data_IF_175996129327
#
_entry.id   IF_175996129327
#
_cell.length_a   1.000
_cell.length_b   1.000
_cell.length_c   1.000
_cell.angle_alpha   90.00
_cell.angle_beta   90.00
_cell.angle_gamma   90.00
#
_symmetry.space_group_name_H-M   'P 1'
#
loop_
_entity.id
_entity.type
_entity.pdbx_description
1 polymer ?
#
# COMPACT_ATOMS: atom_id res chain seq x y z
N UNK A 1 -20.23 -20.14 3.61
CA UNK A 1 -21.20 -18.81 3.78
C UNK A 1 -20.35 -17.49 3.46
N UNK A 2 -21.21 -17.12 2.16
CA UNK A 2 -20.41 -15.79 1.68
C UNK A 2 -21.13 -14.81 1.96
N UNK A 3 -20.52 -14.01 2.58
CA UNK A 3 -21.44 -12.31 3.26
C UNK A 3 -20.61 -11.68 1.63
N UNK A 4 -21.73 -11.51 0.91
CA UNK A 4 -21.76 -10.96 -0.25
C UNK A 4 -21.07 -9.25 -0.08
N UNK A 5 -19.86 -9.12 -0.07
CA UNK A 5 -19.54 -7.11 0.12
C UNK A 5 -19.75 -7.09 -1.31
N UNK A 6 -20.29 -5.99 -1.82
CA UNK A 6 -20.47 -5.18 -3.14
C UNK A 6 -19.26 -5.08 -3.64
N UNK A 7 -19.12 -5.47 -5.29
CA UNK A 7 -18.08 -5.24 -5.67
C UNK A 7 -17.21 -3.58 -5.17
N UNK A 8 -17.84 -2.93 -5.08
CA UNK A 8 -17.33 -1.82 -5.04
C UNK A 8 -17.28 -1.66 -3.27
N UNK A 9 -17.55 -1.91 -2.18
CA UNK A 9 -16.96 -2.34 -0.67
C UNK A 9 -15.94 -3.09 -1.14
N UNK A 10 -15.51 -3.75 -1.99
CA UNK A 10 -14.42 -4.81 -2.52
C UNK A 10 -13.00 -4.10 -2.28
N UNK A 11 -13.70 -3.02 -3.83
CA UNK A 11 -12.77 -2.20 -3.90
C UNK A 11 -11.98 -1.01 -2.87
N UNK A 12 -13.31 -0.62 -2.28
CA UNK A 12 -12.58 -0.02 -1.36
C UNK A 12 -11.81 0.13 -0.50
N UNK A 13 -12.46 -1.53 0.29
CA UNK A 13 -11.49 -1.99 0.56
C UNK A 13 -9.88 -2.77 0.54
N UNK A 14 -9.68 -2.61 -1.25
CA UNK A 14 -8.46 -2.88 -1.37
C UNK A 14 -7.75 -1.55 -1.52
N UNK A 15 -8.04 -0.44 -2.04
CA UNK A 15 -7.92 0.93 -1.84
C UNK A 15 -7.15 1.25 -0.33
N UNK A 16 -8.09 0.48 0.31
CA UNK A 16 -7.35 1.07 1.75
C UNK A 16 -6.30 0.02 2.34
N UNK A 17 -6.22 -1.04 1.76
CA UNK A 17 -4.74 -2.09 1.70
C UNK A 17 -3.70 -1.21 0.92
N UNK A 18 -4.05 -0.10 0.10
CA UNK A 18 -3.08 0.47 -1.24
C UNK A 18 -2.70 1.76 0.21
N UNK A 19 -3.35 2.03 0.84
CA UNK A 19 -3.43 3.26 1.51
C UNK A 19 -2.46 3.38 2.81
N UNK A 20 -1.36 2.50 2.95
CA UNK A 20 -0.39 2.31 3.99
C UNK A 20 0.55 3.47 4.25
N UNK A 21 0.96 2.77 5.75
CA UNK A 21 2.42 3.88 6.13
C UNK A 21 3.06 4.10 5.36
N UNK A 22 3.58 3.21 4.40
CA UNK A 22 5.03 3.15 3.12
C UNK A 22 4.04 4.36 2.12
N UNK A 23 2.76 4.27 1.94
CA UNK A 23 2.40 4.99 0.76
C UNK A 23 1.88 6.54 1.70
N UNK A 24 1.28 6.52 2.51
CA UNK A 24 1.23 8.10 2.96
C UNK A 24 2.64 8.90 3.85
N UNK A 25 3.44 8.23 4.59
CA UNK A 25 5.06 8.88 4.84
C UNK A 25 5.94 8.66 4.10
N UNK A 26 6.14 7.32 3.49
CA UNK A 26 7.26 7.39 2.78
C UNK A 26 6.88 8.12 1.69
N UNK A 27 5.84 8.19 0.52
CA UNK A 27 5.56 8.60 -0.74
C UNK A 27 5.81 9.87 -0.34
N UNK A 28 5.48 10.42 0.71
CA UNK A 28 4.94 12.13 0.87
C UNK A 28 6.33 12.68 1.26
N UNK A 29 6.77 11.93 2.25
CA UNK A 29 8.40 12.28 3.05
C UNK A 29 9.23 11.97 1.93
N UNK A 30 9.62 11.11 0.69
CA UNK A 30 10.16 11.19 -0.13
C UNK A 30 9.96 12.33 -1.02
N UNK A 31 8.55 12.49 -1.55
CA UNK A 31 8.35 14.11 -2.49
C UNK A 31 8.73 15.21 -1.98
N UNK A 32 8.46 15.12 -0.47
CA UNK A 32 8.70 16.58 0.30
C UNK A 32 10.55 16.89 0.45
N UNK A 33 11.23 15.54 0.45
CA UNK A 33 12.83 15.75 0.65
C UNK A 33 13.70 15.52 -0.87
N UNK A 34 12.52 14.98 -1.63
CA UNK A 34 13.56 14.79 -3.76
C UNK A 34 12.66 15.43 -4.41
N UNK A 35 11.45 16.09 -4.20
CA UNK A 35 10.70 16.89 -5.41
C UNK A 35 10.29 15.89 -6.08
N UNK A 36 9.65 16.54 -7.12
CA UNK A 36 8.70 15.82 -8.25
C UNK A 36 9.36 14.23 -8.87
N UNK A 37 10.42 13.89 -8.32
CA UNK A 37 11.24 12.49 -8.68
C UNK A 37 10.09 11.31 -7.20
N UNK A 38 9.93 11.82 -6.66
CA UNK A 38 9.27 11.23 -5.40
C UNK A 38 8.02 10.31 -5.83
N UNK A 39 7.43 11.27 -6.95
CA UNK A 39 5.56 11.00 -7.29
C UNK A 39 5.97 9.75 -8.55
N UNK A 40 7.23 9.48 -8.81
CA UNK A 40 6.89 8.47 -9.89
C UNK A 40 7.06 6.90 -9.10
N UNK A 41 7.63 7.18 -7.92
CA UNK A 41 7.47 5.71 -6.90
C UNK A 41 5.65 5.37 -7.16
N UNK A 42 4.70 6.47 -6.83
CA UNK A 42 3.33 6.55 -6.42
C UNK A 42 2.94 6.25 -8.09
N UNK A 43 3.39 6.65 -9.13
CA UNK A 43 2.32 6.00 -10.57
C UNK A 43 2.83 4.65 -10.64
N UNK A 44 4.32 4.04 -10.22
CA UNK A 44 4.46 2.76 -10.79
C UNK A 44 3.47 1.72 -10.05
N UNK A 45 3.66 2.07 -8.82
CA UNK A 45 2.60 1.22 -8.39
C UNK A 45 1.30 1.04 -8.41
N UNK A 46 0.52 2.19 -9.10
CA UNK A 46 -0.92 2.23 -9.70
C UNK A 46 -0.92 1.50 -10.97
N UNK A 47 -0.11 1.17 -11.62
CA UNK A 47 0.20 0.52 -12.76
C UNK A 47 0.23 -0.84 -12.76
N UNK A 48 0.90 -1.40 -11.50
CA UNK A 48 1.13 -2.55 -11.09
C UNK A 48 -0.56 -3.08 -10.98
N UNK A 49 -1.88 -2.89 -10.61
CA UNK A 49 -2.92 -2.98 -9.87
C UNK A 49 -3.62 -3.88 -10.94
N UNK A 50 -3.88 -2.81 -12.15
CA UNK A 50 -4.30 -3.76 -13.71
C UNK A 50 -3.91 -4.87 -13.70
N UNK A 51 -2.43 -4.71 -13.98
CA UNK A 51 -1.53 -5.93 -14.13
C UNK A 51 -1.82 -7.34 -13.44
N UNK A 52 -1.45 -7.10 -12.16
CA UNK A 52 -2.06 -7.99 -11.51
C UNK A 52 -3.71 -8.74 -11.27
N UNK A 53 -4.31 -7.70 -11.48
CA UNK A 53 -5.52 -8.55 -11.64
C UNK A 53 -5.81 -9.60 -13.11
N UNK A 54 -5.36 -9.07 -13.51
CA UNK A 54 -5.63 -9.65 -15.06
C UNK A 54 -4.58 -10.90 -14.89
N UNK A 55 -2.99 -10.74 -14.49
CA UNK A 55 -2.07 -12.06 -14.38
C UNK A 55 -2.74 -12.76 -13.95
N UNK A 56 -2.96 -12.53 -12.31
CA UNK A 56 -2.72 -13.55 -10.84
C UNK A 56 -4.42 -13.55 -10.79
N UNK A 57 -5.26 -12.20 -10.43
CA UNK A 57 -6.82 -12.87 -9.80
C UNK A 57 -7.53 -13.45 -10.92
N UNK A 58 -7.63 -12.72 -12.22
CA UNK A 58 -8.82 -13.70 -13.13
C UNK A 58 -7.89 -15.12 -13.82
N UNK A 59 -6.90 -15.54 -13.80
CA UNK A 59 -6.40 -17.32 -13.32
C UNK A 59 -7.16 -17.68 -12.09
N UNK A 60 -6.53 -16.98 -11.05
CA UNK A 60 -6.81 -18.09 -9.99
C UNK A 60 -8.78 -17.47 -9.59
N UNK A 61 -9.15 -16.52 -10.18
CA UNK A 61 -11.07 -16.73 -10.22
C UNK A 61 -11.73 -17.87 -10.88
N UNK A 62 -10.65 -18.20 -12.29
CA UNK A 62 -11.43 -19.69 -13.02
C UNK A 62 -11.13 -20.68 -12.90
N UNK A 63 -9.98 -20.63 -11.80
CA UNK A 63 -9.65 -22.11 -11.40
C UNK A 63 -10.05 -22.74 -9.97
N UNK A 64 -10.89 -21.25 -9.40
CA UNK A 64 -11.60 -21.36 -7.90
C UNK A 64 -10.20 -22.05 -6.96
N UNK A 65 -9.18 -21.39 -7.07
CA UNK A 65 -8.16 -21.36 -5.83
C UNK A 65 -7.86 -20.46 -4.97
N UNK A 66 -8.17 -20.64 -4.06
CA UNK A 66 -8.22 -19.07 -2.84
C UNK A 66 -6.55 -18.74 -2.62
N UNK A 67 -5.73 -19.51 -2.95
CA UNK A 67 -4.06 -18.75 -2.43
C UNK A 67 -3.17 -19.59 -3.50
N UNK A 68 -1.70 -18.33 -4.02
CA UNK A 68 -1.21 -18.24 -4.98
C UNK A 68 -0.61 -19.48 -5.02
N UNK A 69 -0.29 -19.89 -3.75
CA UNK A 69 0.38 -21.33 -3.56
C UNK A 69 -0.55 -22.98 -4.38
N UNK A 70 -2.04 -22.50 -4.15
CA UNK A 70 -2.63 -23.57 -4.60
C UNK A 70 -2.21 -22.98 -6.44
N UNK A 71 -2.53 -22.30 -6.93
CA UNK A 71 -2.59 -21.77 -8.41
C UNK A 71 -1.62 -22.08 -8.94
N UNK A 72 0.09 -22.11 -8.60
CA UNK A 72 1.37 -22.71 -8.82
C UNK A 72 1.04 -24.54 -8.31
N UNK A 73 0.66 -24.71 -7.35
CA UNK A 73 0.71 -26.21 -7.55
C UNK A 73 -0.03 -26.88 -8.34
N UNK A 74 -1.51 -26.17 -9.02
CA UNK A 74 -2.28 -27.01 -9.97
C UNK A 74 -1.10 -27.07 -11.14
N UNK A 75 -0.09 -26.65 -11.20
CA UNK A 75 1.05 -26.67 -12.63
C UNK A 75 2.05 -27.42 -12.07
N UNK A 76 2.42 -27.42 -11.31
CA UNK A 76 3.57 -28.54 -10.42
C UNK A 76 3.00 -29.50 -9.39
N UNK A 77 2.63 -30.31 -9.63
CA UNK A 77 2.13 -31.00 -8.63
C UNK A 77 3.42 -31.76 -7.99
N UNK A 78 3.50 -30.84 -6.93
CA UNK A 78 4.25 -31.42 -5.92
C UNK A 78 4.27 -31.09 -4.28
N UNK A 79 4.08 -32.02 -3.00
CA UNK A 79 3.87 -31.72 -2.04
C UNK A 79 4.76 -30.42 -1.00
N UNK A 80 6.70 -30.93 -1.72
CA UNK A 80 7.70 -29.85 -1.39
C UNK A 80 7.34 -28.84 -2.13
N UNK A 81 7.06 -28.35 -3.44
CA UNK A 81 6.88 -27.22 -3.93
C UNK A 81 5.69 -26.62 -3.38
N UNK A 82 4.81 -26.64 -2.55
CA UNK A 82 3.58 -25.85 -2.08
C UNK A 82 4.18 -25.74 -0.16
N UNK A 83 4.82 -26.36 -0.21
CA UNK A 83 5.53 -26.37 0.82
C UNK A 83 6.51 -24.35 1.34
N UNK A 84 7.31 -25.06 0.23
CA UNK A 84 8.31 -23.98 -0.60
C UNK A 84 7.94 -22.47 -0.32
N UNK A 85 6.80 -22.94 -1.44
CA UNK A 85 6.00 -21.41 -1.55
C UNK A 85 5.28 -20.91 -0.47
N UNK A 86 4.62 -21.98 0.06
CA UNK A 86 4.24 -21.77 1.73
C UNK A 86 4.89 -20.36 2.41
N UNK A 87 6.36 -21.49 3.10
CA UNK A 87 6.71 -20.78 3.60
C UNK A 87 7.82 -19.26 3.07
N UNK A 88 7.93 -19.22 1.79
CA UNK A 88 8.49 -17.94 1.11
C UNK A 88 7.38 -17.17 1.01
N UNK A 89 5.98 -16.97 1.16
CA UNK A 89 4.78 -16.72 0.93
C UNK A 89 4.47 -16.06 2.73
N UNK A 90 4.86 -16.70 3.67
CA UNK A 90 4.82 -16.18 4.80
C UNK A 90 6.15 -15.12 5.20
N UNK A 91 6.82 -16.11 5.06
CA UNK A 91 8.37 -14.86 4.84
C UNK A 91 8.24 -13.44 4.60
N UNK A 92 7.99 -13.61 2.86
CA UNK A 92 7.20 -11.79 2.74
C UNK A 92 6.08 -11.58 3.41
N UNK A 93 4.85 -11.94 3.90
CA UNK A 93 4.42 -11.28 4.76
C UNK A 93 4.56 -10.82 6.21
N UNK A 94 5.52 -11.55 6.75
CA UNK A 94 6.31 -11.28 8.01
C UNK A 94 7.09 -9.91 8.07
N UNK A 95 8.10 -10.05 6.87
CA UNK A 95 8.70 -8.51 6.72
C UNK A 95 7.87 -7.24 6.22
N UNK A 96 6.84 -7.60 5.61
CA UNK A 96 5.86 -6.47 5.15
C UNK A 96 4.99 -6.68 6.62
N UNK A 97 4.59 -6.60 7.23
CA UNK A 97 4.34 -6.43 8.96
C UNK A 97 5.16 -6.00 9.83
N UNK A 98 6.11 -6.49 9.67
CA UNK A 98 7.16 -5.22 10.92
C UNK A 98 7.84 -4.18 9.86
N UNK A 99 7.40 -3.92 8.61
CA UNK A 99 7.33 -2.54 7.95
C UNK A 99 6.18 -1.79 8.38
N UNK A 100 4.95 -2.50 8.48
CA UNK A 100 4.05 -1.50 8.63
C UNK A 100 3.55 -0.87 10.32
N UNK A 101 3.89 -2.00 10.98
CA UNK A 101 3.42 -2.03 12.41
C UNK A 101 4.80 -0.54 12.94
N UNK A 102 6.19 -1.05 12.23
CA UNK A 102 7.16 0.35 12.68
C UNK A 102 6.65 1.26 12.30
N UNK A 103 5.89 1.75 10.90
CA UNK A 103 5.37 3.11 10.53
C UNK A 103 4.08 3.45 11.32
N UNK A 104 3.28 2.60 11.85
CA UNK A 104 2.23 2.79 12.52
C UNK A 104 2.75 3.63 14.67
N UNK A 105 3.15 2.87 14.44
CA UNK A 105 4.20 3.03 16.00
C UNK A 105 5.45 4.49 16.09
N UNK A 106 5.92 4.67 14.81
CA UNK A 106 6.13 5.87 14.77
C UNK A 106 5.32 7.16 14.52
N UNK A 107 4.15 6.83 13.81
CA UNK A 107 2.84 7.76 13.50
C UNK A 107 2.55 7.98 15.54
N UNK A 108 2.34 7.35 16.01
CA UNK A 108 1.97 7.26 17.45
C UNK A 108 2.78 7.55 17.97
N UNK A 109 4.04 8.00 18.34
CA UNK A 109 5.31 8.34 19.37
C UNK A 109 5.25 9.48 18.83
N UNK A 110 5.16 9.62 17.52
CA UNK A 110 5.07 11.24 16.71
C UNK A 110 3.70 12.52 17.06
N UNK A 111 2.86 11.84 17.12
CA UNK A 111 1.47 12.26 17.73
C UNK A 111 1.09 12.66 19.21
N UNK A 112 1.47 11.32 19.88
CA UNK A 112 1.38 11.68 21.44
C UNK A 112 2.53 11.60 22.36
N UNK A 113 3.75 12.04 21.48
CA UNK A 113 4.76 12.49 22.06
C UNK A 113 5.25 11.09 22.96
N UNK A 114 4.99 9.74 23.35
CA UNK A 114 5.32 8.97 24.25
C UNK A 114 6.31 8.41 23.32
N UNK A 115 7.52 7.29 24.47
CA UNK A 115 8.40 7.03 24.01
C UNK A 115 8.18 5.76 22.57
N UNK A 116 8.70 5.86 21.68
CA UNK A 116 8.54 4.99 20.63
C UNK A 116 8.66 3.29 20.81
N UNK A 117 9.48 2.50 22.22
CA UNK A 117 9.18 1.39 22.41
C UNK A 117 7.74 1.45 23.13
N UNK A 118 7.44 2.00 23.85
CA UNK A 118 5.56 2.09 24.77
C UNK A 118 4.47 1.81 23.35
N UNK A 119 4.81 2.83 22.09
CA UNK A 119 4.12 3.12 21.23
C UNK A 119 4.23 2.01 20.49
N UNK A 120 5.22 1.33 19.83
CA UNK A 120 5.05 -0.12 19.53
C UNK A 120 4.43 -1.07 19.72
N UNK A 121 4.74 -1.08 21.17
CA UNK A 121 3.59 -2.01 22.48
C UNK A 121 2.31 -1.80 21.99
N UNK A 122 2.02 -0.73 22.44
CA UNK A 122 0.45 -0.76 22.03
C UNK A 122 -0.16 -1.01 20.82
N UNK A 123 0.60 -0.25 19.19
CA UNK A 123 0.09 -0.45 18.14
C UNK A 123 0.13 -2.00 17.68
N UNK A 124 1.24 -2.63 18.27
CA UNK A 124 1.04 -4.32 17.85
C UNK A 124 0.11 -4.99 18.79
N UNK A 125 -0.22 -4.51 19.83
CA UNK A 125 -0.89 -5.05 20.85
C UNK A 125 -2.77 -5.42 20.39
N UNK A 126 -2.58 -3.64 20.25
CA UNK A 126 -4.29 -3.68 19.76
C UNK A 126 -4.34 -3.79 18.38
N UNK A 127 -3.67 -4.05 17.68
CA UNK A 127 -3.84 -4.15 16.10
C UNK A 127 -3.56 -6.36 16.18
N UNK A 128 -3.08 -6.91 16.62
CA UNK A 128 -3.24 -8.24 17.43
C UNK A 128 -4.51 -8.40 17.83
N UNK A 129 -4.89 -7.80 18.60
CA UNK A 129 -6.44 -8.36 19.36
C UNK A 129 -7.43 -7.84 18.37
N UNK A 130 -7.31 -6.65 17.47
CA UNK A 130 -8.04 -6.68 16.71
C UNK A 130 -8.54 -7.45 15.53
N UNK A 131 -7.57 -8.00 15.31
CA UNK A 131 -7.66 -9.23 14.36
C UNK A 131 -8.45 -10.32 14.51
N UNK A 132 -7.38 -10.66 15.68
CA UNK A 132 -8.54 -11.97 16.68
C UNK A 132 -9.39 -11.91 16.98
N UNK A 133 -9.88 -10.72 17.22
CA UNK A 133 -11.24 -10.76 17.55
C UNK A 133 -12.22 -10.61 16.57
N UNK A 134 -11.56 -10.04 15.43
CA UNK A 134 -12.57 -9.22 14.52
C UNK A 134 -12.60 -10.08 13.28
N UNK A 135 -11.75 -10.82 13.06
CA UNK A 135 -11.30 -11.60 11.65
C UNK A 135 -11.31 -10.97 10.38
N UNK A 136 -11.87 -11.56 8.94
CA UNK A 136 -11.90 -11.22 8.03
C UNK A 136 -12.67 -10.03 7.71
N UNK A 137 -13.50 -10.18 8.52
CA UNK A 137 -15.15 -8.76 8.30
C UNK A 137 -14.81 -7.85 8.93
N UNK A 138 -14.26 -8.00 10.21
CA UNK A 138 -13.81 -6.75 11.13
C UNK A 138 -12.85 -5.96 10.37
N UNK A 139 -11.19 -6.36 9.22
CA UNK A 139 -10.44 -6.10 8.64
C UNK A 139 -10.55 -5.62 7.71
N UNK A 140 -11.59 -5.85 6.77
CA UNK A 140 -12.39 -4.83 5.68
C UNK A 140 -13.13 -3.82 6.06
N UNK A 141 -14.03 -3.92 6.77
CA UNK A 141 -14.77 -2.58 7.32
C UNK A 141 -14.14 -1.61 7.84
N UNK A 142 -13.04 -2.07 8.12
CA UNK A 142 -11.88 -0.85 9.17
C UNK A 142 -11.06 -0.22 7.62
N UNK A 143 -10.94 -1.20 7.06
CA UNK A 143 -9.95 -0.32 5.70
C UNK A 143 -11.08 0.42 5.16
N UNK A 144 -12.22 0.20 4.49
CA UNK A 144 -13.26 1.03 4.37
C UNK A 144 -12.93 2.31 4.89
N UNK A 145 -13.39 2.24 5.90
CA UNK A 145 -13.22 3.22 6.99
C UNK A 145 -11.85 4.61 6.78
N UNK A 146 -11.44 3.59 7.01
CA UNK A 146 -9.60 4.37 6.78
C UNK A 146 -9.40 4.75 5.10
N UNK A 147 -10.02 4.56 4.02
CA UNK A 147 -9.90 5.08 3.18
C UNK A 147 -10.50 6.14 2.80
N UNK A 148 -11.72 5.65 3.42
CA UNK A 148 -13.05 7.38 3.40
C UNK A 148 -12.32 8.52 4.15
N UNK A 149 -11.89 8.38 5.28
CA UNK A 149 -11.22 9.36 5.86
C UNK A 149 -9.89 9.97 5.31
N UNK A 150 -9.10 9.25 4.92
CA UNK A 150 -7.79 9.64 4.47
C UNK A 150 -8.07 10.55 2.94
N UNK A 151 -8.89 9.61 2.43
CA UNK A 151 -9.06 9.96 1.18
C UNK A 151 -9.78 12.17 1.41
N UNK A 152 -10.88 11.50 1.67
CA UNK A 152 -11.66 13.36 2.02
C UNK A 152 -10.72 13.77 3.12
N UNK A 153 -9.84 13.75 3.85
CA UNK A 153 -8.70 14.25 4.56
C UNK A 153 -7.57 14.83 3.41
N UNK A 154 -7.41 13.77 2.66
CA UNK A 154 -6.46 14.62 1.65
C UNK A 154 -7.46 15.75 0.14
N UNK A 155 -8.17 15.11 0.44
CA UNK A 155 -9.19 16.38 -0.78
C UNK A 155 -9.88 18.12 0.01
N UNK A 156 -9.54 17.71 1.35
CA UNK A 156 -10.05 19.02 2.40
C UNK A 156 -8.60 19.90 2.57
N UNK A 157 -7.69 19.09 2.73
CA UNK A 157 -5.83 19.66 2.81
C UNK A 157 -5.83 20.58 1.04
N UNK A 158 -6.06 19.58 -0.11
CA UNK A 158 -5.83 20.30 -1.34
C UNK A 158 -6.91 21.40 -1.88
N UNK A 159 -7.93 21.46 -1.30
CA UNK A 159 -9.25 22.87 -1.48
C UNK A 159 -8.37 24.07 -0.44
N UNK A 160 -7.89 23.31 1.11
CA UNK A 160 -7.49 24.45 2.35
C UNK A 160 -6.41 25.16 1.15
N UNK A 161 -5.20 24.29 0.82
CA UNK A 161 -4.37 24.76 -0.12
C UNK A 161 -4.89 25.87 -1.15
N UNK A 162 -5.60 25.30 -2.22
CA UNK A 162 -6.27 26.13 -2.87
C UNK A 162 -7.18 27.62 -2.54
N UNK A 163 -7.28 27.20 -1.49
CA UNK A 163 -8.11 28.82 -0.98
C UNK A 163 -7.68 29.21 -0.40
N UNK A 164 -6.31 29.26 0.77
CA UNK A 164 -5.66 29.81 0.98
C UNK A 164 -4.42 30.59 0.27
N UNK A 165 -4.12 29.86 -0.79
CA UNK A 165 -3.30 30.59 -2.08
C UNK A 165 -4.19 30.64 -2.96
N UNK A 166 -4.37 31.76 -3.11
CA UNK A 166 -5.18 32.78 -4.73
C UNK A 166 -4.65 31.82 -5.72
N UNK A 167 -5.18 30.97 -6.47
CA UNK A 167 -4.41 29.94 -7.60
C UNK A 167 -3.24 30.46 -8.30
N UNK A 168 -2.95 31.50 -8.51
CA UNK A 168 -1.40 32.15 -8.93
C UNK A 168 -0.35 31.66 -8.30
N UNK A 169 -0.82 32.01 -6.74
CA UNK A 169 0.78 31.69 -5.73
C UNK A 169 0.66 30.13 -5.21
N UNK A 170 -0.24 29.54 -5.31
CA UNK A 170 0.27 27.93 -5.44
C UNK A 170 1.55 27.51 -5.87
N UNK A 171 2.42 28.51 -6.96
CA UNK A 171 3.29 27.94 -7.37
C UNK A 171 4.56 28.43 -6.82
N UNK A 172 4.25 29.76 -6.20
CA UNK A 172 5.02 30.84 -6.50
C UNK A 172 5.57 31.65 -4.77
N UNK A 173 4.60 30.84 -3.91
CA UNK A 173 4.84 32.01 -2.79
C UNK A 173 5.36 31.36 -1.76
N UNK A 174 6.29 30.17 -1.54
CA UNK A 174 6.79 29.57 -0.44
C UNK A 174 8.45 29.09 -0.39
N UNK A 175 8.99 30.02 -1.40
CA UNK A 175 10.60 29.28 -1.73
C UNK A 175 10.70 28.30 -2.38
N UNK A 176 9.68 27.22 -2.67
CA UNK A 176 9.45 26.14 -3.58
C UNK A 176 10.10 26.75 -4.54
N UNK A 177 11.36 26.70 -4.59
CA UNK A 177 12.28 27.54 -5.90
C UNK A 177 11.81 26.06 -6.87
N UNK A 178 11.53 26.98 -8.09
CA UNK A 178 11.33 26.13 -9.56
C UNK A 178 12.10 24.72 -9.79
N UNK A 179 12.93 24.50 -8.84
CA UNK A 179 13.74 23.02 -8.88
C UNK A 179 12.87 21.94 -7.99
N UNK A 180 11.68 22.24 -7.69
CA UNK A 180 10.65 21.33 -7.59
C UNK A 180 9.99 20.14 -8.19
N UNK A 181 9.70 21.19 -9.49
CA UNK A 181 9.03 20.47 -10.42
C UNK A 181 9.90 20.14 -11.32
N UNK A 182 11.23 19.88 -11.64
CA UNK A 182 12.43 19.93 -12.01
C UNK A 182 13.25 18.96 -11.62
N UNK A 183 13.05 17.97 -12.34
CA UNK A 183 13.39 16.22 -11.62
C UNK A 183 14.79 16.36 -11.48
N UNK A 184 15.20 16.51 -9.65
CA UNK A 184 16.24 16.62 -8.99
C UNK A 184 17.20 15.19 -9.02
N UNK A 185 17.63 15.21 -10.74
CA UNK A 185 18.59 13.91 -10.52
C UNK A 185 18.72 12.59 -9.61
N UNK A 186 17.59 11.93 -8.89
CA UNK A 186 17.95 10.65 -8.72
C UNK A 186 17.99 9.50 -9.87
N UNK A 187 17.28 9.87 -10.94
CA UNK A 187 17.21 9.11 -12.24
C UNK A 187 18.28 9.66 -13.16
N UNK A 188 19.15 9.17 -13.38
CA UNK A 188 20.70 9.83 -14.59
C UNK A 188 20.36 9.13 -15.95
N UNK A 189 19.85 8.16 -15.99
CA UNK A 189 19.41 7.60 -17.41
C UNK A 189 17.71 7.40 -17.24
N UNK A 190 16.95 7.22 -18.70
CA UNK A 190 15.94 6.47 -18.39
C UNK A 190 15.79 4.90 -18.15
N UNK A 191 16.50 4.55 -18.22
CA UNK A 191 16.36 2.86 -17.82
C UNK A 191 16.43 3.02 -16.46
N UNK A 192 16.39 3.79 -15.72
CA UNK A 192 16.76 3.84 -14.32
C UNK A 192 14.74 4.12 -13.71
N UNK A 193 14.18 4.29 -14.57
CA UNK A 193 12.74 4.53 -14.57
C UNK A 193 11.97 3.41 -15.28
N UNK A 194 12.65 2.67 -16.07
CA UNK A 194 12.09 1.55 -16.16
C UNK A 194 12.23 0.62 -15.75
N UNK A 195 13.41 0.26 -15.02
CA UNK A 195 13.54 -0.55 -14.05
C UNK A 195 12.69 -0.48 -12.89
N UNK A 196 13.04 0.74 -12.08
CA UNK A 196 12.06 1.07 -11.35
C UNK A 196 10.17 0.54 -11.20
N UNK A 197 9.79 1.09 -12.50
CA UNK A 197 8.48 0.66 -12.88
C UNK A 197 8.34 -0.94 -12.54
N UNK A 198 9.29 -1.27 -13.79
CA UNK A 198 9.39 -2.73 -13.56
C UNK A 198 9.16 -3.23 -12.59
N UNK A 199 10.19 -3.00 -11.52
CA UNK A 199 10.30 -3.42 -10.22
C UNK A 199 9.24 -3.11 -9.11
N UNK A 200 8.44 -2.51 -9.46
CA UNK A 200 7.37 -1.73 -8.64
C UNK A 200 6.41 -2.89 -9.39
N UNK A 201 6.14 -2.94 -10.28
CA UNK A 201 4.97 -3.69 -11.56
C UNK A 201 4.95 -5.29 -10.84
N UNK A 202 6.33 -5.63 -10.92
CA UNK A 202 6.37 -7.67 -10.47
C UNK A 202 6.49 -7.36 -8.88
N UNK A 203 6.98 -6.29 -7.88
CA UNK A 203 6.83 -6.31 -6.88
C UNK A 203 5.32 -6.37 -6.26
N UNK A 204 4.73 -5.38 -6.79
CA UNK A 204 3.09 -5.12 -6.35
C UNK A 204 2.40 -6.85 -7.25
N UNK A 205 2.35 -7.47 -7.77
CA UNK A 205 1.70 -8.77 -8.22
C UNK A 205 2.50 -10.08 -6.98
N UNK A 206 3.53 -9.85 -6.85
CA UNK A 206 3.66 -10.52 -5.68
C UNK A 206 3.52 -10.53 -4.25
N UNK A 207 2.70 -9.43 -4.16
CA UNK A 207 1.98 -9.37 -2.43
C UNK A 207 0.43 -10.05 -2.30
N UNK A 208 1.36 -11.28 -0.97
CA UNK A 208 0.14 -12.39 -0.72
C UNK A 208 -1.56 -11.64 -0.14
N UNK A 209 -1.00 -10.06 0.59
CA UNK A 209 -2.39 -9.80 1.22
C UNK A 209 -3.09 -9.34 0.23
N UNK A 210 -3.12 -8.70 -1.21
CA UNK A 210 -3.71 -8.67 -1.66
C UNK A 210 -4.47 -9.48 -2.57
N UNK A 211 -3.45 -10.59 -2.78
CA UNK A 211 -4.56 -11.81 -3.37
C UNK A 211 -5.57 -12.67 -2.76
N UNK A 212 -5.34 -12.57 -1.15
CA UNK A 212 -5.92 -13.56 -0.26
C UNK A 212 -7.99 -12.32 -0.44
N UNK A 213 -7.71 -11.06 -0.59
CA UNK A 213 -8.55 -10.26 -1.05
C UNK A 213 -9.67 -10.46 -1.81
N UNK A 214 -9.85 -10.72 -2.88
CA UNK A 214 -10.40 -11.40 -4.41
C UNK A 214 -11.42 -12.24 -4.08
N UNK A 215 -11.05 -12.90 -3.07
CA UNK A 215 -12.49 -14.61 -2.64
C UNK A 215 -12.75 -13.91 -1.30
#
# INVERSE_FOLDING_TARGET
MQNKFNAFQNALALFGDYIGAASFLGIVGLTATRGFDGLFYAVGWIVGWPIMLFLVAEPMSRRGVSTYVDLIALRFSGKDIKIILSLIGLLCILIFLVAELIGAALLLSLITGINYSLSLFFVTFISVCFVLLGGMFATTWFQIYKTVILFSLALIILFLIFYKMNANNVFLANGISSNLFLPQTIFRYPFDYFSLSLALLFGTAGLPNVLIRFF
#
